data_IF_468754143214
#
_entry.id   IF_468754143214
#
_cell.length_a   1.000
_cell.length_b   1.000
_cell.length_c   1.000
_cell.angle_alpha   90.00
_cell.angle_beta   90.00
_cell.angle_gamma   90.00
#
_symmetry.space_group_name_H-M   'P 1'
#
loop_
_entity.id
_entity.type
_entity.pdbx_description
1 polymer ?
#
# COMPACT_ATOMS: atom_id res chain seq x y z
N UNK A 1 11.84 -29.51 -15.61
CA UNK A 1 10.77 -28.64 -14.96
C UNK A 1 11.20 -27.15 -15.23
N UNK A 2 10.57 -26.71 -16.38
CA UNK A 2 10.99 -25.32 -17.07
C UNK A 2 11.35 -24.77 -15.96
N UNK A 3 12.02 -23.27 -15.93
CA UNK A 3 11.64 -22.34 -14.90
C UNK A 3 10.50 -21.30 -15.38
N UNK A 4 9.95 -21.04 -14.64
CA UNK A 4 8.80 -20.12 -15.16
C UNK A 4 9.10 -18.56 -15.16
N UNK A 5 9.52 -18.35 -16.47
CA UNK A 5 10.02 -16.95 -17.32
C UNK A 5 8.76 -17.19 -18.48
N UNK A 6 7.46 -16.27 -17.97
CA UNK A 6 7.15 -15.85 -18.83
C UNK A 6 7.21 -14.59 -19.62
N UNK A 7 8.42 -13.92 -19.61
CA UNK A 7 8.90 -12.51 -20.28
C UNK A 7 9.96 -12.26 -20.09
N UNK A 8 11.02 -12.71 -21.09
CA UNK A 8 12.05 -11.95 -21.84
C UNK A 8 11.01 -10.49 -21.86
N UNK A 9 12.02 -9.37 -22.08
CA UNK A 9 11.19 -7.97 -21.93
C UNK A 9 12.78 -7.31 -23.10
N UNK A 10 12.32 -7.10 -24.02
CA UNK A 10 12.80 -6.94 -25.13
C UNK A 10 13.53 -5.98 -25.07
N UNK A 11 15.35 -5.17 -25.65
CA UNK A 11 15.61 -3.97 -25.29
C UNK A 11 15.07 -2.46 -25.23
N UNK A 12 15.35 -2.00 -24.48
CA UNK A 12 14.41 -0.65 -25.06
C UNK A 12 13.88 0.09 -26.40
N UNK A 13 12.52 0.08 -26.23
CA UNK A 13 12.57 0.96 -26.97
C UNK A 13 11.63 2.08 -26.49
N UNK A 14 12.69 3.28 -27.05
CA UNK A 14 12.01 4.31 -26.12
C UNK A 14 10.66 5.17 -27.01
N UNK A 15 9.97 4.60 -26.25
CA UNK A 15 8.52 5.79 -27.08
C UNK A 15 8.12 6.54 -26.54
N UNK A 16 8.73 7.77 -27.12
CA UNK A 16 8.33 9.24 -27.18
C UNK A 16 6.72 9.64 -27.51
N UNK A 17 5.59 9.06 -26.56
CA UNK A 17 4.19 10.07 -26.96
C UNK A 17 4.04 10.58 -26.39
N UNK A 18 3.09 11.57 -27.05
CA UNK A 18 1.94 12.25 -26.26
C UNK A 18 1.39 11.88 -25.67
N UNK A 19 0.64 11.35 -24.45
CA UNK A 19 -0.47 11.07 -23.57
C UNK A 19 -1.44 11.53 -23.73
N UNK A 20 -2.68 10.91 -24.16
CA UNK A 20 -3.97 11.68 -24.10
C UNK A 20 -4.44 11.84 -22.70
N UNK A 21 -5.38 12.82 -22.55
CA UNK A 21 -5.91 12.97 -21.15
C UNK A 21 -6.43 11.83 -20.46
N UNK A 22 -6.05 10.85 -19.55
CA UNK A 22 -6.42 9.81 -18.94
C UNK A 22 -8.15 9.71 -18.69
N UNK A 23 -8.66 8.74 -18.98
CA UNK A 23 -10.22 8.86 -18.82
C UNK A 23 -10.70 8.75 -17.91
N UNK A 24 -11.81 10.04 -17.51
CA UNK A 24 -12.57 10.84 -16.46
C UNK A 24 -13.15 9.69 -16.01
N UNK A 25 -13.26 8.06 -16.35
CA UNK A 25 -13.65 7.04 -15.31
C UNK A 25 -13.73 5.87 -15.95
N UNK A 26 -12.44 5.68 -15.74
CA UNK A 26 -11.79 3.77 -16.21
C UNK A 26 -12.78 2.52 -15.81
N UNK A 27 -13.76 3.15 -15.43
CA UNK A 27 -14.99 1.79 -14.79
C UNK A 27 -14.78 1.27 -13.79
N UNK A 28 -13.21 1.36 -13.63
CA UNK A 28 -13.44 0.03 -12.00
C UNK A 28 -14.10 0.66 -10.80
N UNK A 29 -14.51 0.03 -10.21
CA UNK A 29 -15.76 -0.17 -9.25
C UNK A 29 -15.24 0.09 -7.47
N UNK A 30 -13.75 0.78 -7.38
CA UNK A 30 -13.27 1.22 -6.43
C UNK A 30 -13.34 2.08 -6.14
N UNK A 31 -13.35 2.59 -4.35
CA UNK A 31 -13.45 3.67 -4.52
C UNK A 31 -12.55 4.82 -4.20
N UNK A 32 -12.68 5.72 -4.94
CA UNK A 32 -12.24 6.76 -5.26
C UNK A 32 -11.70 8.15 -4.43
N UNK A 33 -10.38 8.49 -4.35
CA UNK A 33 -9.96 9.16 -3.40
C UNK A 33 -10.19 10.86 -4.32
N UNK A 34 -11.28 11.20 -3.20
CA UNK A 34 -10.94 12.59 -3.71
C UNK A 34 -10.39 13.59 -3.29
N UNK A 35 -9.88 14.78 -3.72
CA UNK A 35 -8.77 15.78 -4.13
C UNK A 35 -8.09 16.06 -2.79
N UNK A 36 -9.05 16.12 -1.70
CA UNK A 36 -8.78 16.27 -0.08
C UNK A 36 -8.49 15.75 0.88
N UNK A 37 -8.74 14.08 0.27
CA UNK A 37 -8.99 13.13 1.12
C UNK A 37 -7.49 12.94 1.19
N UNK A 38 -7.33 12.52 2.23
CA UNK A 38 -6.33 12.09 3.22
C UNK A 38 -6.86 10.80 4.41
N UNK A 39 -6.49 9.49 3.96
CA UNK A 39 -6.26 8.08 4.54
C UNK A 39 -5.17 7.71 5.64
N UNK A 40 -5.63 7.37 6.59
CA UNK A 40 -4.04 6.91 7.12
C UNK A 40 -5.10 5.28 7.76
N UNK A 41 -4.62 4.57 6.98
CA UNK A 41 -4.87 2.82 7.50
C UNK A 41 -3.74 2.36 8.62
N UNK A 42 -4.30 2.08 9.88
CA UNK A 42 -3.94 1.52 11.11
C UNK A 42 -3.44 0.15 10.78
N UNK A 43 -2.22 0.41 10.95
CA UNK A 43 -1.87 -1.28 10.78
C UNK A 43 -1.46 -1.94 11.58
N UNK A 44 -2.22 -3.85 11.35
CA UNK A 44 -2.49 -4.48 12.78
C UNK A 44 -1.65 -5.43 12.29
N UNK A 45 -0.98 -6.38 13.31
CA UNK A 45 -0.77 -7.64 12.58
C UNK A 45 -1.67 -8.65 13.63
N UNK A 46 -2.59 -8.25 14.34
CA UNK A 46 -4.24 -8.94 14.42
C UNK A 46 -5.44 -8.79 13.36
N UNK A 47 -5.62 -9.61 12.23
CA UNK A 47 -6.18 -9.65 11.45
C UNK A 47 -8.25 -9.81 12.08
N UNK A 48 -8.10 -10.37 13.43
CA UNK A 48 -9.35 -10.15 13.74
C UNK A 48 -9.62 -9.20 14.46
N UNK A 49 -8.68 -7.84 14.30
CA UNK A 49 -9.24 -6.79 14.26
C UNK A 49 -10.34 -6.15 12.92
N UNK A 50 -10.23 -6.40 12.06
CA UNK A 50 -11.62 -6.62 11.46
C UNK A 50 -12.73 -6.58 11.36
N UNK A 51 -13.00 -7.67 12.48
CA UNK A 51 -14.41 -7.85 12.83
C UNK A 51 -14.81 -6.96 14.44
N UNK A 52 -13.54 -6.17 14.86
CA UNK A 52 -13.63 -6.07 15.99
C UNK A 52 -14.73 -3.99 15.88
N UNK A 53 -15.95 -3.96 17.05
CA UNK A 53 -16.55 -2.83 16.60
C UNK A 53 -15.72 -1.11 17.11
N UNK A 54 -14.91 -1.62 17.58
CA UNK A 54 -14.14 -0.34 17.94
C UNK A 54 -13.34 0.05 16.59
N UNK A 55 -13.14 -0.46 15.70
CA UNK A 55 -12.45 -0.26 14.37
C UNK A 55 -14.14 0.38 13.21
N UNK A 56 -14.64 -0.14 14.05
CA UNK A 56 -16.20 0.26 12.31
C UNK A 56 -17.43 1.33 13.32
N UNK A 57 -18.58 0.90 12.42
CA UNK A 57 -19.35 2.17 13.25
C UNK A 57 -19.14 3.35 12.54
N UNK A 58 -19.58 4.53 13.19
CA UNK A 58 -19.28 5.98 13.18
C UNK A 58 -18.22 6.21 13.19
N UNK A 59 -17.54 5.92 13.24
CA UNK A 59 -16.11 6.03 13.53
C UNK A 59 -14.98 4.93 12.79
N UNK A 60 -15.57 4.59 11.92
CA UNK A 60 -14.95 3.18 11.12
C UNK A 60 -13.42 4.19 10.83
N UNK A 61 -12.38 3.05 11.31
CA UNK A 61 -11.13 3.52 11.17
C UNK A 61 -10.48 2.21 10.47
N UNK A 62 -9.79 2.50 9.05
CA UNK A 62 -9.52 1.99 8.01
C UNK A 62 -8.12 1.29 8.93
N UNK A 63 -8.04 0.04 8.34
CA UNK A 63 -7.10 -1.12 8.74
C UNK A 63 -6.29 -1.15 7.69
N UNK A 64 -5.00 -1.83 7.72
CA UNK A 64 -4.36 -2.36 6.84
C UNK A 64 -3.62 -3.77 7.20
N UNK A 65 -3.92 -4.39 6.43
CA UNK A 65 -3.58 -6.27 6.97
C UNK A 65 -2.58 -7.26 6.04
N UNK A 66 -1.76 -7.70 6.65
CA UNK A 66 -0.59 -8.46 5.86
C UNK A 66 -1.22 -9.36 5.37
N UNK A 67 -1.40 -9.58 3.91
CA UNK A 67 -1.24 -11.35 3.63
C UNK A 67 -0.46 -12.59 4.79
N UNK A 68 0.77 -12.20 5.17
CA UNK A 68 1.65 -13.31 5.83
C UNK A 68 0.75 -13.68 6.86
N UNK A 69 -0.18 -13.08 7.59
CA UNK A 69 -0.96 -13.18 8.44
C UNK A 69 -2.33 -13.60 8.11
N UNK A 70 -3.09 -13.43 7.19
CA UNK A 70 -4.35 -13.79 6.86
C UNK A 70 -4.10 -15.25 6.02
N UNK A 71 -3.10 -15.37 5.39
CA UNK A 71 -2.69 -16.97 4.78
C UNK A 71 -2.26 -18.49 5.51
N UNK A 72 -2.41 -17.43 7.13
CA UNK A 72 -2.34 -18.40 7.51
C UNK A 72 -3.95 -19.10 8.66
N UNK A 73 -4.76 -18.25 8.50
CA UNK A 73 -6.10 -18.45 9.08
C UNK A 73 -7.11 -19.68 8.46
N UNK A 74 -7.51 -20.32 8.93
CA UNK A 74 -8.85 -20.99 8.16
C UNK A 74 -10.24 -20.79 7.79
N UNK A 75 -10.59 -19.64 9.00
CA UNK A 75 -11.46 -18.53 9.15
C UNK A 75 -10.93 -17.76 9.03
N UNK A 76 -11.80 -16.50 8.05
CA UNK A 76 -11.36 -15.33 7.53
C UNK A 76 -12.46 -14.40 8.50
N UNK A 77 -12.30 -13.19 9.08
CA UNK A 77 -12.50 -12.53 9.88
C UNK A 77 -13.62 -11.84 9.36
N UNK A 78 -14.59 -11.23 9.76
CA UNK A 78 -16.01 -10.70 8.60
C UNK A 78 -15.32 -8.74 8.70
N UNK A 79 -15.35 -8.06 7.84
CA UNK A 79 -14.92 -6.71 7.86
C UNK A 79 -15.79 -5.70 8.37
N UNK A 80 -15.69 -5.12 9.57
CA UNK A 80 -16.90 -3.87 9.93
C UNK A 80 -16.30 -2.77 9.55
N UNK A 81 -15.11 -2.51 8.84
CA UNK A 81 -14.33 -1.03 8.85
C UNK A 81 -13.75 -1.95 6.96
N UNK A 82 -13.17 -0.35 6.47
CA UNK A 82 -12.55 -0.67 5.58
C UNK A 82 -11.07 -0.71 5.09
N UNK A 83 -10.29 -1.77 4.68
CA UNK A 83 -8.82 -2.17 4.78
C UNK A 83 -8.17 -2.19 3.33
N UNK A 84 -7.11 -2.43 3.72
CA UNK A 84 -6.06 -2.43 2.04
C UNK A 84 -5.04 -3.83 2.94
N UNK A 85 -5.01 -4.71 2.06
CA UNK A 85 -3.96 -5.15 2.06
C UNK A 85 -2.91 -5.28 1.92
N UNK A 86 -1.86 -5.57 2.87
CA UNK A 86 0.16 -5.42 2.46
C UNK A 86 0.29 -7.21 2.15
N UNK A 87 0.91 -6.97 1.03
CA UNK A 87 1.79 -8.33 0.21
C UNK A 87 2.61 -9.02 0.90
N UNK A 88 3.28 -8.44 1.89
CA UNK A 88 3.97 -8.78 3.04
C UNK A 88 5.34 -8.94 1.88
N UNK A 89 6.00 -7.97 1.32
CA UNK A 89 7.19 -8.29 0.19
C UNK A 89 8.23 -8.07 1.22
N UNK A 90 8.28 -6.43 1.79
CA UNK A 90 9.16 -6.78 2.54
C UNK A 90 10.03 -7.86 3.50
N UNK A 91 9.12 -8.82 3.73
CA UNK A 91 9.12 -9.70 4.95
C UNK A 91 9.90 -11.12 4.03
N UNK A 92 8.86 -11.15 2.63
CA UNK A 92 9.44 -12.30 1.70
C UNK A 92 10.96 -12.11 1.37
N UNK A 93 11.06 -10.92 0.82
CA UNK A 93 12.39 -10.54 0.48
C UNK A 93 13.50 -10.30 1.31
N UNK A 94 13.26 -9.98 2.05
CA UNK A 94 14.54 -10.10 3.69
C UNK A 94 14.61 -11.44 4.43
N UNK A 95 13.64 -12.08 4.13
CA UNK A 95 14.11 -13.88 4.72
C UNK A 95 14.33 -14.53 3.56
N UNK A 96 14.18 -14.65 2.14
CA UNK A 96 14.33 -15.48 1.59
C UNK A 96 14.92 -14.69 -0.33
N UNK A 97 14.83 -13.48 -0.03
CA UNK A 97 15.39 -12.87 -1.34
C UNK A 97 14.57 -12.90 -2.56
N UNK A 98 13.89 -13.62 -2.46
CA UNK A 98 12.82 -13.90 -3.39
C UNK A 98 11.24 -13.73 -2.92
N UNK A 99 10.09 -13.81 -3.93
CA UNK A 99 8.34 -13.92 -4.03
C UNK A 99 8.39 -16.11 -3.52
N UNK A 100 8.49 -16.28 -2.08
CA UNK A 100 7.87 -17.78 -2.03
C UNK A 100 6.24 -17.96 -2.63
N UNK A 101 5.63 -17.03 -2.51
CA UNK A 101 4.12 -17.32 -3.33
C UNK A 101 3.66 -17.13 -4.49
N UNK A 102 3.80 -18.22 -5.25
CA UNK A 102 3.18 -17.79 -6.84
C UNK A 102 2.25 -16.57 -6.87
N UNK A 103 2.61 -15.94 -8.00
CA UNK A 103 1.17 -14.80 -8.28
C UNK A 103 -0.30 -15.36 -8.23
N UNK A 104 -0.37 -16.46 -9.08
CA UNK A 104 -1.75 -17.18 -8.72
C UNK A 104 -2.28 -17.71 -7.60
N UNK A 105 -1.38 -18.23 -6.38
CA UNK A 105 -1.67 -18.56 -5.68
C UNK A 105 -2.12 -17.33 -4.50
N UNK A 106 -1.50 -16.07 -4.68
CA UNK A 106 -1.81 -14.64 -4.26
C UNK A 106 -2.91 -14.34 -4.89
N UNK A 107 -2.80 -13.84 -5.93
CA UNK A 107 -4.65 -13.51 -6.47
C UNK A 107 -5.39 -14.29 -5.73
N UNK A 108 -5.49 -15.63 -6.05
CA UNK A 108 -6.71 -16.72 -5.63
C UNK A 108 -6.84 -16.21 -3.97
N UNK A 109 -5.80 -15.96 -3.05
CA UNK A 109 -5.76 -15.57 -1.71
C UNK A 109 -6.71 -14.33 -1.75
N UNK A 110 -6.05 -13.06 -2.18
CA UNK A 110 -6.76 -11.72 -2.19
C UNK A 110 -8.30 -12.09 -3.20
N UNK A 111 -8.59 -12.65 -3.54
CA UNK A 111 -9.96 -13.06 -4.12
C UNK A 111 -10.97 -13.41 -2.93
N UNK A 112 -10.72 -14.60 -2.22
CA UNK A 112 -11.19 -15.25 -1.15
C UNK A 112 -11.43 -13.91 0.22
N UNK A 113 -10.26 -12.93 0.10
CA UNK A 113 -10.21 -11.82 0.78
C UNK A 113 -11.51 -10.87 0.98
N UNK A 114 -11.34 -10.48 -0.42
CA UNK A 114 -12.30 -9.92 -1.18
C UNK A 114 -13.91 -10.56 -0.99
N UNK A 115 -13.76 -11.88 -1.35
CA UNK A 115 -15.31 -12.31 -1.06
C UNK A 115 -15.68 -12.98 0.33
N UNK A 116 -14.48 -13.42 1.61
CA UNK A 116 -15.03 -13.55 2.47
C UNK A 116 -15.40 -12.82 3.91
N UNK A 117 -14.41 -11.61 3.65
CA UNK A 117 -13.93 -10.56 4.51
C UNK A 117 -14.77 -9.54 3.90
N UNK A 118 -14.91 -9.09 3.15
CA UNK A 118 -15.65 -7.68 2.35
C UNK A 118 -14.66 -6.72 2.62
N UNK A 119 -15.30 -5.36 2.22
CA UNK A 119 -14.54 -4.28 2.37
C UNK A 119 -13.32 -4.03 2.41
N UNK A 120 -12.77 -4.77 1.42
CA UNK A 120 -11.24 -4.31 0.65
C UNK A 120 -11.34 -3.47 -0.58
N UNK A 121 -10.83 -2.34 -0.07
CA UNK A 121 -10.67 -0.76 -0.72
C UNK A 121 -9.23 -1.40 -1.79
N UNK A 122 -7.98 -1.93 -0.93
CA UNK A 122 -6.95 -1.93 -1.81
C UNK A 122 -6.35 -3.30 -1.60
N UNK A 123 -5.11 -3.72 -2.51
CA UNK A 123 -4.58 -4.55 -2.41
C UNK A 123 -2.95 -4.52 -3.03
N UNK A 124 -1.89 -4.51 -1.95
CA UNK A 124 -0.66 -4.15 -2.85
C UNK A 124 -0.41 -5.52 -3.83
N UNK A 125 0.30 -4.98 -4.81
CA UNK A 125 1.29 -6.22 -5.92
C UNK A 125 2.33 -7.02 -4.64
N UNK A 126 2.64 -7.76 -5.19
CA UNK A 126 4.21 -8.68 -4.97
C UNK A 126 4.80 -7.71 -5.45
N UNK A 127 5.45 -6.60 -5.02
CA UNK A 127 6.19 -5.43 -5.38
C UNK A 127 7.83 -6.28 -4.89
N UNK A 128 8.80 -5.37 -5.02
CA UNK A 128 10.06 -5.57 -5.18
C UNK A 128 10.89 -4.06 -4.65
N UNK A 129 11.21 -4.20 -3.39
CA UNK A 129 11.77 -2.61 -3.11
C UNK A 129 13.11 -3.08 -3.27
N UNK A 130 13.45 -1.49 -3.56
CA UNK A 130 15.00 -1.13 -3.91
C UNK A 130 15.87 -0.53 -2.93
N UNK A 131 15.50 -1.25 -1.17
CA UNK A 131 16.43 -0.09 -0.26
C UNK A 131 17.57 -1.66 -0.53
N UNK A 132 18.71 -0.74 0.05
CA UNK A 132 20.34 -1.58 -0.28
C UNK A 132 20.65 -2.64 0.24
N UNK A 133 20.30 -2.92 1.50
CA UNK A 133 20.03 -4.16 2.18
C UNK A 133 19.37 -5.31 1.25
N UNK A 134 18.01 -4.88 0.88
CA UNK A 134 17.34 -5.88 -0.03
C UNK A 134 17.68 -6.06 -1.11
N UNK A 135 18.33 -5.04 -2.23
CA UNK A 135 18.79 -5.81 -3.58
C UNK A 135 20.51 -6.21 -3.38
N UNK A 136 20.72 -6.14 -1.67
CA UNK A 136 21.93 -6.89 -1.31
C UNK A 136 22.03 -8.61 -1.18
N UNK A 137 20.64 -8.26 -1.11
CA UNK A 137 19.63 -9.73 -0.24
C UNK A 137 19.06 -10.86 -1.19
N UNK A 138 19.08 -10.09 -2.65
CA UNK A 138 18.31 -10.47 -3.74
C UNK A 138 19.27 -10.89 -4.93
N UNK A 139 20.89 -10.08 -5.09
CA UNK A 139 21.45 -10.11 -5.79
C UNK A 139 21.39 -9.25 -7.11
N UNK A 140 20.15 -8.50 -6.97
CA UNK A 140 19.58 -7.32 -7.99
C UNK A 140 19.69 -6.05 -7.89
N UNK A 141 19.62 -5.68 -9.36
CA UNK A 141 19.20 -4.18 -9.14
C UNK A 141 18.84 -3.76 -9.26
N UNK A 142 18.44 -2.04 -9.01
CA UNK A 142 16.71 -1.40 -9.03
C UNK A 142 15.93 -1.74 -10.56
N UNK A 143 17.11 -2.01 -11.28
CA UNK A 143 16.47 -2.09 -12.67
C UNK A 143 15.65 -3.23 -12.95
N UNK A 144 15.99 -4.31 -12.50
CA UNK A 144 15.69 -5.44 -12.51
C UNK A 144 14.67 -5.70 -11.32
N UNK A 145 14.27 -4.95 -10.28
CA UNK A 145 13.13 -5.01 -9.20
C UNK A 145 12.20 -4.21 -9.64
N UNK A 146 12.80 -2.69 -10.36
CA UNK A 146 11.31 -2.06 -10.85
C UNK A 146 10.26 -3.02 -12.28
N UNK A 147 11.35 -3.79 -13.00
CA UNK A 147 11.04 -4.81 -14.01
C UNK A 147 9.73 -5.73 -13.71
N UNK A 148 10.34 -6.64 -12.29
CA UNK A 148 9.63 -7.31 -12.10
C UNK A 148 8.03 -6.61 -11.30
N UNK A 149 8.41 -5.50 -10.57
CA UNK A 149 6.76 -4.89 -9.79
C UNK A 149 6.23 -4.76 -10.82
N UNK A 150 6.71 -3.92 -12.07
CA UNK A 150 5.70 -3.39 -13.41
C UNK A 150 5.28 -5.42 -13.74
N UNK A 151 5.80 -6.26 -13.80
CA UNK A 151 5.39 -7.68 -14.20
C UNK A 151 4.73 -8.21 -13.00
N UNK A 152 5.04 -7.85 -11.93
CA UNK A 152 3.83 -8.34 -10.79
C UNK A 152 2.66 -7.82 -10.80
N UNK A 153 2.51 -5.76 -11.63
CA UNK A 153 1.23 -5.93 -11.71
C UNK A 153 0.48 -6.04 -12.74
N UNK A 154 1.18 -6.20 -13.92
CA UNK A 154 0.36 -7.39 -15.18
C UNK A 154 -0.06 -8.20 -14.85
N UNK A 155 0.61 -9.38 -14.01
CA UNK A 155 0.68 -10.32 -13.97
C UNK A 155 -1.03 -10.45 -12.88
N UNK A 156 -0.97 -9.82 -12.50
CA UNK A 156 -2.24 -9.81 -10.80
C UNK A 156 -3.36 -9.60 -11.89
N UNK A 157 -3.36 -8.41 -12.48
CA UNK A 157 -4.58 -7.38 -13.43
C UNK A 157 -5.08 -8.80 -14.54
N UNK A 158 -3.49 -9.44 -15.17
CA UNK A 158 -4.25 -10.28 -15.67
C UNK A 158 -4.74 -11.58 -15.49
N UNK A 159 -4.39 -12.10 -14.18
CA UNK A 159 -5.62 -13.25 -13.23
C UNK A 159 -6.54 -12.86 -13.03
N UNK A 160 -6.92 -11.53 -12.51
CA UNK A 160 -8.50 -11.22 -11.80
C UNK A 160 -8.12 -9.60 -11.52
N UNK A 161 -8.86 -8.61 -12.48
CA UNK A 161 -8.45 -7.30 -12.95
C UNK A 161 -9.57 -6.80 -12.19
N UNK A 162 -10.64 -7.46 -11.80
CA UNK A 162 -11.50 -6.67 -10.77
C UNK A 162 -11.33 -7.01 -9.18
N UNK A 163 -10.35 -7.62 -8.64
CA UNK A 163 -9.61 -7.05 -7.60
C UNK A 163 -8.48 -5.82 -7.60
N UNK A 164 -8.78 -5.33 -6.51
CA UNK A 164 -8.32 -3.69 -6.61
C UNK A 164 -6.76 -3.44 -6.20
N UNK A 165 -6.44 -4.21 -7.18
CA UNK A 165 -4.43 -4.33 -7.33
C UNK A 165 -4.05 -2.47 -7.50
N UNK A 166 -3.34 -2.25 -6.32
CA UNK A 166 -2.75 -0.95 -6.18
C UNK A 166 -1.09 -0.86 -6.85
N UNK A 167 -0.97 -0.15 -7.90
CA UNK A 167 0.44 -0.54 -8.31
C UNK A 167 1.68 0.43 -7.78
N UNK A 168 2.54 0.00 -7.69
CA UNK A 168 3.69 0.26 -7.29
C UNK A 168 4.95 1.06 -7.50
N UNK A 169 5.26 1.90 -7.58
CA UNK A 169 6.72 2.77 -7.98
C UNK A 169 7.80 2.11 -6.85
N UNK A 170 8.72 1.54 -7.82
CA UNK A 170 9.91 1.10 -7.03
C UNK A 170 11.25 2.41 -7.14
N UNK A 171 11.87 2.66 -6.89
CA UNK A 171 13.21 3.61 -6.76
C UNK A 171 14.15 3.82 -5.63
N UNK A 172 15.48 3.92 -5.50
CA UNK A 172 16.30 4.56 -4.63
C UNK A 172 16.49 6.40 -4.69
N UNK A 173 16.59 6.85 -6.35
CA UNK A 173 16.97 7.94 -6.81
C UNK A 173 15.71 8.68 -6.74
N UNK A 174 15.92 10.23 -6.91
CA UNK A 174 14.84 10.28 -8.11
C UNK A 174 14.44 9.94 -9.68
N UNK A 175 15.42 10.08 -10.25
CA UNK A 175 15.47 9.45 -11.45
C UNK A 175 15.31 7.43 -11.89
N UNK A 176 15.29 6.98 -11.00
CA UNK A 176 14.86 5.32 -10.48
C UNK A 176 13.05 5.79 -10.54
N UNK A 177 12.77 6.36 -9.56
CA UNK A 177 11.17 6.50 -9.49
C UNK A 177 10.83 7.55 -10.91
N UNK A 178 11.25 8.32 -11.56
CA UNK A 178 10.70 8.79 -13.03
C UNK A 178 11.17 7.25 -13.85
N UNK A 179 11.97 7.26 -13.65
CA UNK A 179 12.38 5.81 -14.83
C UNK A 179 10.66 4.57 -14.48
N UNK A 180 10.73 4.47 -13.63
CA UNK A 180 9.66 3.62 -12.69
C UNK A 180 8.41 3.93 -13.73
N UNK A 181 7.97 4.97 -13.49
CA UNK A 181 7.03 5.51 -13.97
C UNK A 181 6.64 5.35 -15.82
N UNK A 182 7.86 5.87 -16.38
CA UNK A 182 7.82 5.82 -17.79
C UNK A 182 7.62 4.24 -18.24
N UNK A 183 8.38 3.18 -17.38
CA UNK A 183 8.32 1.75 -17.45
C UNK A 183 6.46 0.89 -17.14
N UNK A 184 5.99 2.13 -16.18
CA UNK A 184 4.62 1.65 -16.43
C UNK A 184 4.06 2.26 -17.93
N UNK A 185 4.58 3.26 -18.12
CA UNK A 185 3.35 4.36 -19.33
C UNK A 185 3.71 3.35 -20.85
N UNK A 186 5.52 2.38 -20.38
CA UNK A 186 6.20 2.07 -21.82
C UNK A 186 4.77 0.32 -21.89
N UNK A 187 4.09 -0.06 -20.65
CA UNK A 187 3.16 -1.18 -20.87
C UNK A 187 2.05 -0.19 -20.89
N UNK A 188 1.69 0.94 -21.44
CA UNK A 188 0.14 1.56 -21.27
C UNK A 188 -0.44 1.66 -20.23
N UNK A 189 0.31 1.72 -19.43
CA UNK A 189 -0.38 2.50 -17.99
C UNK A 189 -0.10 3.34 -17.52
N UNK A 190 -1.29 4.02 -17.46
CA UNK A 190 -1.22 5.42 -16.92
C UNK A 190 -1.14 5.77 -15.74
N UNK A 191 -0.21 6.17 -14.45
CA UNK A 191 0.08 6.01 -13.22
C UNK A 191 -1.31 7.28 -12.86
N UNK A 192 -1.24 8.47 -13.38
CA UNK A 192 -1.86 9.68 -13.46
C UNK A 192 -3.58 9.37 -13.44
N UNK A 193 -4.26 8.39 -13.83
CA UNK A 193 -5.59 7.86 -13.61
C UNK A 193 -5.90 6.58 -12.75
N UNK A 194 -4.89 5.96 -11.84
CA UNK A 194 -4.86 4.93 -11.41
C UNK A 194 -5.14 5.89 -9.90
N UNK A 195 -6.55 5.18 -9.00
CA UNK A 195 -6.72 5.55 -8.07
C UNK A 195 -5.98 6.06 -6.73
N UNK A 196 -4.82 4.89 -6.78
CA UNK A 196 -3.85 5.45 -5.68
C UNK A 196 -2.79 4.60 -6.28
N UNK A 197 -1.15 4.71 -6.15
CA UNK A 197 -0.35 4.45 -6.02
C UNK A 197 0.56 4.31 -5.06
N UNK A 198 1.29 2.90 -4.97
CA UNK A 198 2.08 2.46 -3.62
C UNK A 198 3.45 3.80 -4.02
N UNK A 199 3.91 3.83 -3.10
CA UNK A 199 5.56 4.56 -2.97
C UNK A 199 6.46 3.32 -2.06
N UNK A 200 7.01 2.35 -2.66
CA UNK A 200 7.90 1.73 -2.42
C UNK A 200 8.98 2.32 -2.04
N UNK A 201 9.87 1.45 -1.11
CA UNK A 201 11.56 2.03 -1.13
C UNK A 201 11.57 2.81 -0.16
N UNK A 202 10.93 4.47 0.25
CA UNK A 202 10.72 5.24 0.98
C UNK A 202 10.47 5.19 2.63
N UNK A 203 9.94 4.33 2.86
CA UNK A 203 9.61 3.73 4.10
C UNK A 203 10.93 4.19 5.62
N UNK A 204 12.19 4.31 4.91
CA UNK A 204 13.41 4.28 5.98
C UNK A 204 13.98 5.59 5.66
N UNK A 205 13.89 6.48 4.82
CA UNK A 205 14.18 7.60 4.27
C UNK A 205 13.17 8.41 4.16
N UNK A 206 12.10 8.55 4.61
CA UNK A 206 10.88 9.44 4.48
C UNK A 206 10.99 10.67 4.84
N UNK A 207 12.53 10.95 6.02
CA UNK A 207 12.78 12.26 6.59
C UNK A 207 14.07 12.79 5.90
N UNK A 208 14.29 12.46 4.58
CA UNK A 208 15.15 12.83 3.99
C UNK A 208 14.66 14.02 3.03
N UNK A 209 15.90 15.37 2.70
CA UNK A 209 15.13 15.84 2.06
C UNK A 209 15.13 15.19 0.53
N UNK A 210 15.60 14.22 -0.11
CA UNK A 210 15.60 13.36 -0.73
C UNK A 210 14.41 12.65 -1.30
N UNK A 211 13.72 12.29 -0.08
CA UNK A 211 12.79 11.66 0.13
C UNK A 211 11.18 12.75 -0.64
N UNK A 212 11.90 13.51 0.45
CA UNK A 212 10.50 14.92 0.27
C UNK A 212 10.35 15.35 -1.41
N UNK A 213 11.48 15.50 -2.30
CA UNK A 213 11.85 15.58 -3.46
C UNK A 213 11.18 14.73 -3.99
N UNK A 214 10.79 13.32 -3.69
CA UNK A 214 10.53 12.36 -4.85
C UNK A 214 8.79 12.00 -4.79
N UNK A 215 8.49 12.81 -3.35
CA UNK A 215 7.15 12.85 -3.11
C UNK A 215 6.44 13.57 -3.68
N UNK A 216 7.68 15.13 -3.58
CA UNK A 216 7.20 16.46 -4.19
C UNK A 216 6.75 16.53 -6.13
N UNK A 217 7.84 15.55 -6.58
CA UNK A 217 7.78 15.18 -8.03
C UNK A 217 6.47 14.51 -8.25
N UNK A 218 6.46 13.39 -7.61
CA UNK A 218 5.38 12.33 -8.03
C UNK A 218 4.29 12.89 -7.76
N UNK A 219 3.87 13.89 -7.25
CA UNK A 219 2.57 14.22 -6.73
C UNK A 219 2.28 15.46 -8.06
N UNK A 220 3.49 15.80 -8.06
CA UNK A 220 3.66 17.21 -9.48
C UNK A 220 3.01 16.34 -10.53
N UNK A 221 3.22 15.36 -10.78
CA UNK A 221 3.11 14.95 -12.02
C UNK A 221 1.43 14.21 -12.05
N UNK A 222 0.72 14.38 -10.92
CA UNK A 222 -0.85 13.88 -10.99
C UNK A 222 -0.44 12.88 -10.36
N UNK A 223 0.24 11.75 -9.74
CA UNK A 223 0.16 10.87 -9.16
C UNK A 223 -0.41 11.00 -7.93
N UNK A 224 -1.42 9.86 -7.59
CA UNK A 224 -1.87 9.65 -5.87
C UNK A 224 -1.49 9.32 -5.44
N UNK A 225 -0.46 9.49 -4.28
CA UNK A 225 0.69 8.33 -3.93
C UNK A 225 -0.51 7.89 -2.38
N UNK A 226 0.36 6.77 -2.09
CA UNK A 226 0.26 5.68 -1.23
C UNK A 226 1.47 6.00 -0.63
N UNK A 227 1.55 6.02 1.02
CA UNK A 227 3.17 5.88 1.74
C UNK A 227 2.70 5.31 2.92
N UNK A 228 3.54 3.86 2.03
CA UNK A 228 3.86 2.75 2.89
C UNK A 228 4.49 2.71 4.55
N UNK A 229 3.92 2.20 5.53
CA UNK A 229 4.97 2.85 6.68
C UNK A 229 5.31 3.50 7.18
N UNK A 230 5.24 4.32 6.84
CA UNK A 230 5.05 5.74 6.84
C UNK A 230 5.25 6.08 8.34
N UNK A 231 6.19 7.14 8.71
CA UNK A 231 6.68 6.93 10.67
C UNK A 231 5.91 8.37 10.69
N UNK A 232 5.65 8.81 11.84
CA UNK A 232 5.56 10.17 12.21
C UNK A 232 6.04 11.21 11.67
N UNK A 233 7.53 11.30 12.02
CA UNK A 233 8.01 12.17 11.43
C UNK A 233 8.11 12.58 9.99
N UNK A 234 8.32 11.65 9.36
CA UNK A 234 8.15 11.58 7.35
C UNK A 234 6.62 12.19 7.17
N UNK A 235 5.84 11.92 8.07
CA UNK A 235 4.10 12.04 7.45
C UNK A 235 3.96 13.70 7.87
N UNK A 236 4.74 14.07 9.22
CA UNK A 236 4.57 15.72 9.29
C UNK A 236 5.18 16.42 8.02
N UNK A 237 6.23 16.10 7.40
CA UNK A 237 7.07 16.34 5.98
C UNK A 237 5.98 16.36 4.66
N UNK A 238 5.50 15.36 4.54
CA UNK A 238 4.61 15.55 3.13
C UNK A 238 2.99 14.73 3.11
N UNK A 239 2.44 14.88 4.42
CA UNK A 239 1.42 14.24 4.74
C UNK A 239 0.09 14.73 3.70
N UNK A 240 0.27 16.59 3.33
CA UNK A 240 -0.22 16.86 2.46
C UNK A 240 -0.55 16.81 0.70
N UNK A 241 0.77 15.67 0.82
CA UNK A 241 1.15 15.28 -0.93
C UNK A 241 0.84 13.84 -0.78
N UNK A 242 0.24 13.15 0.00
CA UNK A 242 -0.22 12.04 -0.13
C UNK A 242 -1.64 11.48 0.18
N UNK A 243 -2.11 10.94 -0.81
CA UNK A 243 -3.68 10.23 -0.25
C UNK A 243 -3.99 9.77 0.60
N UNK A 244 -2.87 8.45 0.64
CA UNK A 244 -3.19 7.68 2.04
C UNK A 244 -1.81 6.84 2.59
N UNK A 245 -2.00 6.61 3.76
CA UNK A 245 -0.44 5.89 4.47
C UNK A 245 -1.09 4.81 5.21
N UNK A 246 -0.39 4.08 5.78
CA UNK A 246 -0.06 3.02 6.54
C UNK A 246 0.57 3.25 7.70
N UNK A 247 0.24 2.61 8.90
CA UNK A 247 1.42 2.32 10.08
C UNK A 247 0.97 1.74 11.08
N UNK A 248 2.11 0.16 10.88
CA UNK A 248 2.02 0.03 12.08
C UNK A 248 2.81 0.37 13.55
N UNK A 249 3.60 1.61 13.46
CA UNK A 249 4.32 2.04 14.58
C UNK A 249 4.08 2.26 15.74
N UNK A 250 3.20 2.21 16.20
CA UNK A 250 2.24 1.99 17.32
C UNK A 250 2.39 0.98 17.83
N UNK A 251 2.72 -0.77 17.07
CA UNK A 251 2.83 -2.10 18.16
C UNK A 251 4.40 -1.32 18.87
N UNK A 252 5.71 -1.01 17.92
CA UNK A 252 6.74 -0.63 18.30
C UNK A 252 6.76 0.23 19.13
N UNK A 253 5.74 1.16 19.10
CA UNK A 253 5.94 2.33 20.16
C UNK A 253 5.41 1.63 21.67
N UNK A 254 4.21 0.93 21.35
CA UNK A 254 3.71 0.18 22.81
C UNK A 254 4.57 -0.77 23.49
N UNK A 255 5.55 -1.54 22.86
CA UNK A 255 6.64 -2.01 23.28
C UNK A 255 7.48 -1.49 23.93
N UNK A 256 7.73 -0.26 24.25
CA UNK A 256 8.57 0.78 24.32
C UNK A 256 8.03 1.54 25.75
N UNK A 257 6.82 1.92 25.95
CA UNK A 257 6.27 2.50 26.18
C UNK A 257 5.29 1.52 27.88
N UNK A 258 5.05 2.00 28.94
CA UNK A 258 3.78 1.88 30.09
C UNK A 258 2.75 1.15 29.82
N UNK A 259 1.92 0.06 30.18
CA UNK A 259 0.97 0.01 29.45
C UNK A 259 -0.12 1.30 29.91
N UNK A 260 -1.22 1.85 29.28
CA UNK A 260 -2.33 2.96 29.66
C UNK A 260 -2.58 2.48 30.67
N UNK A 261 -2.99 3.44 31.48
CA UNK A 261 -3.76 2.82 32.52
C UNK A 261 -5.31 2.18 32.67
N UNK A 262 -5.24 1.52 33.81
CA UNK A 262 -6.76 0.29 33.80
C UNK A 262 -5.95 -0.65 32.73
N UNK A 263 -5.07 -0.80 31.71
CA UNK A 263 -4.45 -2.32 31.24
C UNK A 263 -3.87 -2.96 31.83
N UNK A 264 -4.00 -3.88 31.78
CA UNK A 264 -3.85 -5.51 33.13
C UNK A 264 -3.10 -6.50 32.36
N UNK A 265 -2.35 -6.27 31.17
CA UNK A 265 -0.95 -6.53 29.95
C UNK A 265 -0.23 -5.63 30.26
N UNK A 266 1.57 -7.02 30.03
CA UNK A 266 2.90 -6.38 30.04
C UNK A 266 3.32 -5.31 29.30
N UNK A 267 2.50 -5.44 27.67
CA UNK A 267 2.43 -4.10 26.91
C UNK A 267 1.73 -3.97 26.23
N UNK A 268 1.05 -2.95 26.02
CA UNK A 268 0.28 -2.32 24.68
C UNK A 268 0.08 -2.75 23.66
N UNK A 269 1.20 -3.48 22.95
CA UNK A 269 2.00 -3.99 21.65
C UNK A 269 0.60 -4.61 20.98
N UNK A 270 -0.51 -5.11 21.62
CA UNK A 270 -1.55 -5.84 21.21
C UNK A 270 -3.00 -5.09 21.45
N UNK A 271 -2.86 -4.03 21.94
CA UNK A 271 -4.29 -2.91 22.36
C UNK A 271 -4.91 -2.52 21.61
N UNK A 272 -6.31 -2.64 21.39
CA UNK A 272 -6.70 -1.63 20.58
C UNK A 272 -6.79 -0.19 21.08
N UNK A 273 -6.79 -0.25 22.10
CA UNK A 273 -7.26 1.32 23.23
C UNK A 273 -5.78 2.04 22.66
N UNK A 274 -4.38 1.45 23.06
CA UNK A 274 -3.45 2.29 22.28
C UNK A 274 -3.27 2.45 21.12
N UNK A 275 -3.71 1.71 20.23
CA UNK A 275 -3.25 1.99 19.06
C UNK A 275 -4.33 2.89 18.32
N UNK A 276 -5.37 3.01 18.37
CA UNK A 276 -6.99 4.01 18.69
C UNK A 276 -5.88 5.37 18.91
N UNK A 277 -5.89 5.36 20.64
CA UNK A 277 -5.04 6.32 20.76
C UNK A 277 -3.81 7.00 20.35
N UNK A 278 -3.18 6.13 19.56
CA UNK A 278 -1.66 7.03 19.27
C UNK A 278 -2.01 7.47 18.14
N UNK A 279 -3.03 6.51 17.03
CA UNK A 279 -3.50 7.14 15.85
C UNK A 279 -3.88 8.36 15.91
N UNK A 280 -5.16 8.75 16.86
CA UNK A 280 -5.69 10.35 16.98
C UNK A 280 -4.95 11.04 17.64
N UNK A 281 -3.73 10.92 18.02
CA UNK A 281 -2.87 11.90 18.81
C UNK A 281 -1.85 12.33 17.05
N UNK A 282 -1.27 10.97 16.11
CA UNK A 282 -0.78 11.19 15.07
C UNK A 282 -1.34 11.74 14.14
N UNK A 283 -2.46 11.74 14.32
CA UNK A 283 -3.99 12.70 13.10
C UNK A 283 -3.78 14.01 13.71
N UNK A 284 -4.11 14.07 14.97
CA UNK A 284 -4.00 15.65 15.21
C UNK A 284 -2.92 16.38 15.55
N UNK A 285 -1.78 16.02 14.78
CA UNK A 285 -0.60 16.08 14.87
C UNK A 285 -0.39 16.79 13.49
N UNK A 286 -0.68 16.47 12.52
CA UNK A 286 -1.15 16.56 11.31
C UNK A 286 -1.80 18.12 10.99
N UNK A 287 -1.03 18.63 10.58
CA UNK A 287 -2.04 19.95 10.12
C UNK A 287 -3.18 19.77 8.55
N UNK A 288 -4.14 20.64 8.84
CA UNK A 288 -4.95 20.09 7.91
C UNK A 288 -5.24 18.69 7.53
N UNK A 289 -5.33 18.08 8.14
CA UNK A 289 -5.38 16.36 8.33
C UNK A 289 -6.85 16.39 8.07
N UNK A 290 -7.79 16.07 7.17
CA UNK A 290 -9.23 15.26 6.97
C UNK A 290 -9.40 13.62 6.41
N UNK A 291 -9.61 13.30 7.06
CA UNK A 291 -10.38 12.09 6.94
C UNK A 291 -12.10 11.91 6.98
N UNK A 292 -12.51 12.12 5.72
CA UNK A 292 -13.94 12.12 5.71
C UNK A 292 -14.33 10.55 5.72
N UNK A 293 -15.73 10.13 6.09
CA UNK A 293 -15.91 9.26 6.70
C UNK A 293 -16.74 8.39 5.27
N UNK A 294 -15.60 7.31 4.83
CA UNK A 294 -16.31 6.40 3.49
C UNK A 294 -17.93 6.65 2.93
N UNK A 295 -18.46 8.14 2.14
CA UNK A 295 -19.54 7.63 1.87
C UNK A 295 -19.56 7.01 0.93
N UNK A 296 -20.44 5.62 1.63
CA UNK A 296 -20.79 4.37 0.48
C UNK A 296 -21.38 5.09 -0.66
N UNK A 297 -20.68 4.07 -2.13
CA UNK A 297 -21.66 4.44 -3.05
C UNK A 297 -23.00 4.11 -2.92
N UNK A 298 -23.79 4.53 -2.54
CA UNK A 298 -25.81 4.81 -2.28
C UNK A 298 -25.86 5.97 -2.77
N UNK A 299 -26.38 7.02 -3.16
CA UNK A 299 -27.72 6.36 -4.57
C UNK A 299 -26.94 7.03 -5.78
N UNK A 300 -26.93 6.57 -7.05
CA UNK A 300 -26.57 7.43 -8.19
C UNK A 300 -28.25 6.64 -8.86
N UNK A 301 -29.53 6.92 -8.32
CA UNK A 301 -30.83 6.75 -8.38
C UNK A 301 -32.10 7.81 -8.04
N UNK A 302 -31.70 9.14 -8.23
CA UNK A 302 -32.64 9.72 -8.13
C UNK A 302 -32.66 10.90 -9.48
#
# INVERSE_FOLDING_TARGET
MQPAALFDLPDSAVVTRTLPPGPLNPGRAYWQYGENDRWSYLGTHQPSWLERPEFGGSMAVPLCVSHRRLARRRRLPRAGTSWMLDSGGFTELSLYGEWTVPPAQYAAAVRRYADEIGELERAAIQDWMCEPQILAQTHQSVYEHQARTVASYLNLMWRDDELPWMPVLQGWTLDDYLRCVDMYAAMGIDLTVEPIVGLGSVCRRQSTKEAVRIVERLHGLGIRLHGFGFKVTGLREVHQLLYSSDSLAWSFNARRHAPLPGCTHITCSNCPRYALAWRNTLLASLSDWRQEYAVSLVDLAA
#
